data_IF_575206548937
#
_entry.id   IF_575206548937
#
_cell.length_a   1.000
_cell.length_b   1.000
_cell.length_c   1.000
_cell.angle_alpha   90.00
_cell.angle_beta   90.00
_cell.angle_gamma   90.00
#
_symmetry.space_group_name_H-M   'P 1'
#
loop_
_entity.id
_entity.type
_entity.pdbx_description
1 polymer ?
#
# COMPACT_ATOMS: atom_id res chain seq x y z
N UNK A 1 -22.67 25.49 7.44
CA UNK A 1 -22.79 24.14 7.38
C UNK A 1 -23.12 22.66 7.86
N UNK A 2 -23.70 21.96 7.49
CA UNK A 2 -23.75 20.56 8.96
C UNK A 2 -22.42 20.45 9.21
N UNK A 3 -23.09 20.02 10.42
CA UNK A 3 -21.75 19.14 11.39
C UNK A 3 -21.36 17.98 10.93
N UNK A 4 -20.15 17.86 10.40
CA UNK A 4 -19.52 16.54 9.77
C UNK A 4 -19.83 15.34 10.86
N UNK A 5 -19.41 14.38 10.82
CA UNK A 5 -19.62 12.84 11.86
C UNK A 5 -17.78 12.72 12.56
N UNK A 6 -18.07 12.37 13.47
CA UNK A 6 -16.70 11.97 13.90
C UNK A 6 -17.18 10.35 13.86
N UNK A 7 -16.42 9.54 12.99
CA UNK A 7 -16.85 7.93 12.69
C UNK A 7 -15.70 7.24 13.20
N UNK A 8 -16.24 6.52 14.06
CA UNK A 8 -15.03 5.19 14.36
C UNK A 8 -15.16 3.94 13.89
N UNK A 9 -13.64 3.46 13.63
CA UNK A 9 -13.14 2.02 12.78
C UNK A 9 -12.89 2.35 11.76
N UNK A 10 -13.24 3.48 11.00
CA UNK A 10 -13.22 3.54 9.26
C UNK A 10 -11.88 3.81 9.18
N UNK A 11 -11.20 2.99 7.88
CA UNK A 11 -10.19 2.80 7.59
C UNK A 11 -9.80 3.42 6.14
N UNK A 12 -10.84 3.54 5.68
CA UNK A 12 -10.97 4.01 4.08
C UNK A 12 -11.24 4.95 4.01
N UNK A 13 -10.76 5.80 3.08
CA UNK A 13 -10.32 7.36 2.81
C UNK A 13 -11.93 7.65 2.22
N UNK A 14 -12.16 6.93 1.20
CA UNK A 14 -13.50 7.60 0.24
C UNK A 14 -14.41 7.34 1.25
N UNK A 15 -15.17 6.40 1.78
CA UNK A 15 -15.97 5.97 2.80
C UNK A 15 -15.81 7.34 3.93
N UNK A 16 -15.05 7.42 4.80
CA UNK A 16 -14.92 9.33 5.51
C UNK A 16 -15.33 10.48 4.67
N UNK A 17 -14.81 10.53 3.48
CA UNK A 17 -15.38 11.95 2.61
C UNK A 17 -16.95 11.91 2.13
N UNK A 18 -17.28 10.44 1.69
CA UNK A 18 -18.08 10.12 1.43
C UNK A 18 -19.59 10.69 2.12
N UNK A 19 -19.02 9.91 3.25
CA UNK A 19 -20.30 10.17 4.97
C UNK A 19 -20.20 11.68 4.99
N UNK A 20 -19.70 12.25 4.99
CA UNK A 20 -19.31 13.99 5.35
C UNK A 20 -18.65 13.81 7.42
N UNK A 21 -17.87 12.15 7.06
CA UNK A 21 -16.90 12.42 8.51
C UNK A 21 -15.74 13.67 8.36
N UNK A 22 -15.90 13.70 10.07
CA UNK A 22 -14.93 14.43 10.28
C UNK A 22 -13.24 14.02 9.89
N UNK A 23 -13.04 14.66 8.96
CA UNK A 23 -11.14 14.25 7.90
C UNK A 23 -10.71 15.43 8.45
N UNK A 24 -9.05 15.19 9.41
CA UNK A 24 -7.99 15.87 9.76
C UNK A 24 -7.10 15.77 8.26
N UNK A 25 -7.11 16.32 7.69
CA UNK A 25 -6.26 16.49 6.18
C UNK A 25 -4.78 16.29 6.20
N UNK A 26 -4.34 15.46 5.86
CA UNK A 26 -3.13 14.22 5.67
C UNK A 26 -2.64 14.33 4.39
N UNK A 27 -3.28 15.17 3.33
CA UNK A 27 -3.06 15.08 2.12
C UNK A 27 -1.71 15.46 1.40
N UNK A 28 -1.25 16.05 2.57
CA UNK A 28 0.53 16.71 1.94
C UNK A 28 1.61 15.49 2.34
N UNK A 29 0.74 14.40 2.66
CA UNK A 29 1.90 13.35 3.10
C UNK A 29 1.91 12.95 0.95
N UNK A 30 1.07 12.87 0.60
CA UNK A 30 1.25 12.87 -1.05
C UNK A 30 2.40 13.71 -2.10
N UNK A 31 2.30 14.90 -1.84
CA UNK A 31 3.81 15.88 -2.38
C UNK A 31 4.91 15.35 -1.27
N UNK A 32 5.12 15.16 -0.01
CA UNK A 32 6.20 14.56 0.23
C UNK A 32 6.29 13.28 -0.45
N UNK A 33 5.44 11.91 -0.66
CA UNK A 33 5.69 10.73 -1.33
C UNK A 33 6.82 11.33 -2.76
N UNK A 34 5.89 12.43 -3.68
CA UNK A 34 5.95 12.69 -4.97
C UNK A 34 7.20 13.76 -4.85
N UNK A 35 8.24 13.59 -3.87
CA UNK A 35 9.37 14.83 -4.21
C UNK A 35 10.40 13.83 -3.16
N UNK A 36 10.45 13.10 -2.67
CA UNK A 36 11.24 11.92 -1.80
C UNK A 36 11.96 11.00 -3.59
N UNK A 37 13.24 11.15 -3.63
CA UNK A 37 13.82 10.49 -4.61
C UNK A 37 14.14 9.01 -4.53
N UNK A 38 13.86 8.46 -3.56
CA UNK A 38 13.87 7.62 -3.66
C UNK A 38 12.63 6.45 -3.99
N UNK A 39 12.91 5.31 -4.65
CA UNK A 39 11.38 4.21 -4.90
C UNK A 39 11.12 3.34 -3.52
N UNK A 40 11.58 3.26 -2.42
CA UNK A 40 11.53 2.76 -1.43
C UNK A 40 11.24 3.48 0.10
N UNK A 41 9.92 3.77 0.39
CA UNK A 41 9.60 4.54 1.34
C UNK A 41 8.69 3.59 2.80
N UNK A 42 9.74 3.24 3.45
CA UNK A 42 9.20 2.44 4.78
C UNK A 42 8.59 3.44 6.15
N UNK A 43 7.29 3.98 6.29
CA UNK A 43 6.82 4.37 7.13
C UNK A 43 6.20 3.46 8.50
N UNK A 44 7.35 3.61 9.75
CA UNK A 44 6.91 3.27 10.89
C UNK A 44 6.05 4.13 11.68
N UNK A 45 5.04 4.06 12.27
CA UNK A 45 4.36 4.66 13.57
C UNK A 45 3.54 3.79 14.10
N UNK A 46 3.40 4.23 15.13
CA UNK A 46 2.55 3.24 16.18
C UNK A 46 1.08 3.01 15.50
N UNK A 47 0.54 2.07 16.39
CA UNK A 47 -0.94 1.47 16.28
C UNK A 47 -1.96 3.05 16.49
N UNK A 48 -2.44 3.16 15.39
CA UNK A 48 -3.90 4.02 15.54
C UNK A 48 -3.69 4.93 15.27
N UNK A 49 -2.38 6.10 14.05
CA UNK A 49 -1.64 6.88 14.01
C UNK A 49 -2.50 7.08 12.40
N UNK A 50 -3.37 6.29 12.01
CA UNK A 50 -4.08 6.63 10.22
C UNK A 50 -3.32 6.37 9.48
N UNK A 51 -2.28 5.20 9.88
CA UNK A 51 -1.23 4.13 8.12
C UNK A 51 -2.29 3.50 7.74
N UNK A 52 -3.31 2.92 7.66
CA UNK A 52 -4.26 2.27 7.02
C UNK A 52 -5.32 3.52 6.09
N UNK A 53 -5.67 4.58 6.67
CA UNK A 53 -5.95 5.37 5.95
C UNK A 53 -5.38 6.19 5.39
N UNK A 54 -4.26 6.85 5.49
CA UNK A 54 -3.74 7.16 4.77
C UNK A 54 -3.23 6.01 3.23
N UNK A 55 -2.59 5.26 3.74
CA UNK A 55 -2.83 3.82 2.47
C UNK A 55 -4.26 4.26 1.57
N UNK A 56 -5.05 3.67 2.04
CA UNK A 56 -6.18 4.36 1.42
C UNK A 56 -6.34 5.61 0.66
N UNK A 57 -6.16 6.55 1.06
CA UNK A 57 -5.98 7.75 0.77
C UNK A 57 -5.11 7.73 -0.53
N UNK A 58 -3.56 7.44 -0.18
CA UNK A 58 -2.80 7.04 -1.42
C UNK A 58 -2.87 6.34 -2.55
N UNK A 59 -4.08 5.17 -2.38
CA UNK A 59 -4.50 4.60 -3.47
C UNK A 59 -5.36 5.16 -3.98
N UNK A 60 -6.43 5.85 -3.67
CA UNK A 60 -7.58 6.75 -4.47
C UNK A 60 -6.83 8.12 -5.84
N UNK A 61 -5.56 8.38 -4.81
CA UNK A 61 -4.83 9.82 -5.29
C UNK A 61 -4.09 9.13 -6.36
N UNK A 62 -3.35 7.95 -6.46
CA UNK A 62 -2.33 7.93 -7.25
C UNK A 62 -2.70 6.90 -8.62
N UNK A 63 -3.97 6.21 -8.51
CA UNK A 63 -4.42 4.64 -8.77
C UNK A 63 -5.22 5.00 -10.15
N UNK A 64 -4.70 4.67 -11.26
CA UNK A 64 -5.33 4.72 -12.44
C UNK A 64 -6.38 3.75 -12.38
N UNK A 65 -7.74 5.09 -12.82
CA UNK A 65 -9.15 4.77 -13.17
C UNK A 65 -9.78 3.35 -13.71
N UNK A 66 -9.01 2.83 -15.24
CA UNK A 66 -8.97 1.46 -15.43
C UNK A 66 -8.54 0.24 -14.06
N UNK A 67 -7.79 0.69 -13.07
CA UNK A 67 -7.54 -0.71 -12.20
C UNK A 67 -8.89 -0.62 -11.05
N UNK A 68 -9.39 0.02 -10.91
CA UNK A 68 -10.42 0.04 -10.39
C UNK A 68 -11.91 -0.80 -10.67
N UNK A 69 -11.89 -1.09 -12.20
CA UNK A 69 -13.11 -1.58 -12.53
C UNK A 69 -13.35 -3.01 -12.07
N UNK A 70 -12.88 -3.04 -10.98
CA UNK A 70 -13.30 -5.09 -10.15
C UNK A 70 -13.33 -4.58 -8.64
N UNK A 71 -12.73 -3.38 -8.22
CA UNK A 71 -13.38 -2.31 -6.97
C UNK A 71 -14.82 -2.42 -6.68
N UNK A 72 -15.97 -2.24 -8.21
CA UNK A 72 -17.08 -1.63 -8.31
C UNK A 72 -16.89 -0.26 -8.08
N UNK A 73 -15.72 0.45 -8.18
CA UNK A 73 -15.75 1.98 -7.64
C UNK A 73 -15.76 2.82 -9.06
N UNK A 74 -16.39 4.28 -8.39
CA UNK A 74 -16.52 5.06 -9.25
C UNK A 74 -15.01 5.46 -10.79
N UNK A 75 -14.75 5.58 -11.53
CA UNK A 75 -13.78 6.16 -12.54
C UNK A 75 -12.99 6.94 -12.24
N UNK A 76 -13.78 7.90 -11.87
CA UNK A 76 -13.19 9.09 -11.36
C UNK A 76 -13.47 9.86 -9.72
N UNK A 77 -12.44 9.92 -9.51
CA UNK A 77 -12.36 9.91 -7.77
C UNK A 77 -11.39 10.91 -7.65
N UNK A 78 -11.30 12.01 -8.18
CA UNK A 78 -11.21 13.72 -8.42
C UNK A 78 -11.70 14.07 -7.40
N UNK A 79 -12.71 14.13 -6.82
CA UNK A 79 -13.73 14.79 -6.23
C UNK A 79 -13.23 14.41 -4.72
N UNK A 80 -12.58 13.18 -4.29
CA UNK A 80 -12.28 13.12 -3.08
C UNK A 80 -11.16 14.03 -2.66
N UNK A 81 -10.59 15.17 -3.50
CA UNK A 81 -9.36 15.56 -3.63
C UNK A 81 -9.76 17.14 -3.57
N UNK A 82 -10.73 17.77 -4.26
CA UNK A 82 -11.24 19.05 -4.21
C UNK A 82 -10.92 20.31 -3.20
N UNK A 83 -11.10 20.04 -2.06
CA UNK A 83 -11.02 20.59 -0.91
C UNK A 83 -9.49 20.60 -0.04
N UNK A 84 -8.84 19.78 -0.73
CA UNK A 84 -7.90 19.24 0.50
C UNK A 84 -6.47 20.06 0.35
N UNK A 85 -5.51 20.15 1.17
CA UNK A 85 -4.29 20.57 0.88
C UNK A 85 -3.78 20.76 -0.31
N UNK A 86 -3.51 19.10 -0.75
CA UNK A 86 -2.70 18.52 -1.96
C UNK A 86 -3.04 19.31 -3.03
N UNK A 87 -4.21 19.71 -3.30
CA UNK A 87 -4.54 19.96 -4.80
C UNK A 87 -4.08 21.85 -4.96
N UNK A 88 -4.29 22.56 -3.77
CA UNK A 88 -3.70 24.06 -3.30
C UNK A 88 -2.61 23.89 -3.66
N UNK A 89 -1.59 22.88 -3.19
CA UNK A 89 -0.10 23.29 -3.42
C UNK A 89 0.66 23.36 -4.45
N UNK A 90 -0.09 23.35 -5.68
CA UNK A 90 0.48 23.35 -6.82
C UNK A 90 -0.07 22.34 -8.23
N UNK A 91 -0.01 23.18 -9.50
CA UNK A 91 -0.13 22.05 -10.32
C UNK A 91 0.68 20.97 -10.89
N UNK A 92 1.97 20.44 -10.34
CA UNK A 92 2.64 19.56 -10.11
C UNK A 92 1.96 18.27 -9.43
N UNK A 93 1.90 18.36 -8.44
CA UNK A 93 1.28 17.77 -7.76
C UNK A 93 -0.21 17.02 -8.23
N UNK A 94 -0.75 17.79 -8.10
CA UNK A 94 -2.15 17.67 -9.05
C UNK A 94 -2.06 17.04 -10.24
N UNK A 95 -1.08 16.96 -11.21
CA UNK A 95 -1.15 16.13 -12.52
C UNK A 95 -0.36 14.47 -12.30
N UNK A 96 -0.39 14.12 -10.77
CA UNK A 96 0.12 12.87 -10.39
C UNK A 96 -1.49 11.90 -10.48
N UNK A 97 -2.44 13.10 -9.77
CA UNK A 97 -4.08 12.42 -9.37
C UNK A 97 -3.98 11.03 -10.71
N UNK A 98 -4.65 9.89 -10.18
CA UNK A 98 -4.76 9.04 -11.35
C UNK A 98 -3.70 8.36 -12.34
N UNK A 99 -2.73 8.22 -11.82
CA UNK A 99 -1.01 8.35 -13.18
C UNK A 99 -1.51 6.90 -13.16
N UNK A 100 -0.95 6.24 -12.07
CA UNK A 100 -0.21 4.96 -12.28
C UNK A 100 -1.48 3.92 -11.81
N UNK A 101 -0.59 2.96 -12.75
CA UNK A 101 -1.01 1.16 -11.86
C UNK A 101 -0.49 0.80 -10.47
N UNK A 102 -1.84 0.68 -9.58
CA UNK A 102 -1.64 0.13 -8.11
C UNK A 102 -1.74 -1.12 -7.70
N UNK A 103 -0.82 -1.25 -7.10
CA UNK A 103 -0.70 -2.91 -6.39
C UNK A 103 -0.75 -2.46 -4.85
N UNK A 104 -1.79 -2.95 -4.20
CA UNK A 104 -1.85 -3.18 -2.60
C UNK A 104 -2.47 -4.20 -2.01
N UNK A 105 -1.18 -4.09 -1.14
CA UNK A 105 -1.87 -5.29 -0.53
C UNK A 105 -2.13 -5.40 1.19
N UNK A 106 -2.58 -5.45 2.06
CA UNK A 106 -2.53 -5.27 3.51
C UNK A 106 -2.65 -6.61 4.22
N UNK A 107 -1.63 -6.64 4.87
CA UNK A 107 -1.26 -7.90 5.74
C UNK A 107 -2.09 -7.93 7.28
N UNK A 108 -2.78 -7.27 7.37
CA UNK A 108 -3.28 -6.99 8.62
C UNK A 108 -4.21 -8.52 9.06
N UNK A 109 -4.99 -8.87 7.96
CA UNK A 109 -5.20 -10.26 8.50
C UNK A 109 -4.01 -11.85 8.32
N UNK A 110 -2.60 -11.13 8.07
CA UNK A 110 -1.32 -12.30 8.37
C UNK A 110 -1.35 -12.77 9.32
N UNK A 111 -1.90 -13.32 10.01
CA UNK A 111 -1.72 -13.77 11.07
C UNK A 111 -2.33 -14.98 11.87
N UNK A 112 -1.24 -15.89 12.20
CA UNK A 112 -2.29 -17.40 12.52
C UNK A 112 -1.09 -17.47 13.21
N UNK A 113 -1.56 -18.93 14.18
CA UNK A 113 -0.61 -19.95 15.02
C UNK A 113 0.83 -20.37 14.47
N UNK A 114 0.09 -20.60 13.30
CA UNK A 114 1.36 -21.56 12.77
C UNK A 114 1.81 -20.61 11.43
N UNK A 115 2.95 -21.38 10.86
CA UNK A 115 3.07 -20.51 9.17
C UNK A 115 2.54 -20.92 8.85
N UNK A 116 2.13 -22.19 7.84
CA UNK A 116 1.02 -22.38 7.13
C UNK A 116 -0.11 -21.90 7.05
N UNK A 117 -0.49 -21.52 8.67
CA UNK A 117 -1.46 -20.71 8.47
C UNK A 117 -1.50 -19.06 7.95
N UNK A 118 -0.57 -18.58 8.44
CA UNK A 118 -0.05 -17.51 8.11
C UNK A 118 0.20 -17.13 6.48
N UNK A 119 1.12 -17.94 6.13
CA UNK A 119 1.02 -18.36 4.66
C UNK A 119 -0.43 -18.07 4.14
N UNK A 120 -0.94 -19.09 4.31
CA UNK A 120 -2.41 -19.20 3.39
C UNK A 120 -2.96 -17.78 3.38
N UNK A 121 -3.21 -16.74 4.82
CA UNK A 121 -3.77 -15.57 4.65
C UNK A 121 -3.15 -14.29 3.75
N UNK A 122 -1.60 -14.79 3.95
CA UNK A 122 -0.57 -14.07 2.55
C UNK A 122 -1.05 -14.44 1.48
N UNK A 123 -1.25 -15.92 0.92
CA UNK A 123 -1.53 -16.36 -0.60
C UNK A 123 -2.62 -15.75 -0.97
N UNK A 124 -3.81 -15.80 0.45
CA UNK A 124 -5.21 -15.04 -0.01
C UNK A 124 -5.23 -13.76 -0.43
N UNK A 125 -4.16 -12.54 0.42
CA UNK A 125 -4.50 -11.53 0.16
C UNK A 125 -3.86 -11.36 -1.33
N UNK A 126 -2.97 -11.92 -1.86
CA UNK A 126 -2.09 -11.86 -3.05
C UNK A 126 -2.96 -12.17 -4.08
N UNK A 127 -3.76 -13.28 -3.94
CA UNK A 127 -4.90 -13.69 -4.79
C UNK A 127 -6.08 -12.64 -4.82
N UNK A 128 -6.58 -12.30 -3.92
CA UNK A 128 -7.29 -11.21 -4.16
C UNK A 128 -7.00 -10.23 -4.89
N UNK A 129 -5.56 -9.66 -5.10
CA UNK A 129 -4.83 -8.76 -5.68
C UNK A 129 -4.96 -9.04 -7.01
N UNK A 130 -4.42 -10.17 -7.51
CA UNK A 130 -4.43 -10.88 -8.88
C UNK A 130 -5.95 -10.47 -9.55
N UNK A 131 -6.77 -11.27 -8.45
CA UNK A 131 -8.07 -11.58 -8.91
C UNK A 131 -8.90 -9.72 -9.52
N UNK A 132 -8.69 -8.63 -8.22
CA UNK A 132 -8.39 -7.05 -9.07
C UNK A 132 -8.40 -6.98 -10.19
N UNK A 133 -6.76 -7.50 -10.42
CA UNK A 133 -6.43 -7.23 -11.46
C UNK A 133 -6.52 -8.28 -12.62
N UNK A 134 -7.64 -8.93 -12.81
CA UNK A 134 -7.93 -10.19 -13.87
C UNK A 134 -8.20 -9.85 -15.27
N UNK A 135 -8.67 -8.72 -15.69
CA UNK A 135 -8.74 -8.24 -16.84
C UNK A 135 -7.00 -8.35 -17.75
N UNK A 136 -5.83 -8.60 -17.01
CA UNK A 136 -4.99 -8.72 -17.69
C UNK A 136 -5.12 -9.97 -18.32
N UNK A 137 -5.68 -10.84 -18.03
CA UNK A 137 -5.81 -12.14 -18.80
C UNK A 137 -6.19 -12.00 -19.74
N UNK A 138 -7.78 -11.33 -19.89
CA UNK A 138 -8.45 -10.82 -20.94
C UNK A 138 -7.67 -10.40 -22.53
N UNK A 139 -6.45 -9.11 -21.60
CA UNK A 139 -5.38 -8.81 -23.01
C UNK A 139 -4.79 -9.79 -23.22
N UNK A 140 -3.83 -9.46 -24.33
CA UNK A 140 -2.69 -10.25 -25.23
C UNK A 140 -1.50 -10.14 -24.72
N UNK A 141 -1.23 -9.63 -23.38
CA UNK A 141 0.29 -8.70 -22.99
C UNK A 141 0.96 -9.53 -21.53
N UNK A 142 0.03 -11.65 -21.73
CA UNK A 142 0.74 -12.09 -21.17
C UNK A 142 0.93 -13.31 -21.90
N UNK A 143 2.22 -14.04 -22.27
CA UNK A 143 3.01 -15.05 -22.58
C UNK A 143 1.63 -16.15 -22.16
N UNK A 144 1.44 -17.59 -22.59
CA UNK A 144 0.61 -18.85 -22.18
C UNK A 144 1.47 -19.16 -20.27
N UNK A 145 2.71 -19.37 -20.73
CA UNK A 145 3.41 -19.59 -19.21
C UNK A 145 3.11 -18.63 -18.07
N UNK A 146 3.19 -17.22 -18.56
CA UNK A 146 3.22 -16.35 -17.62
C UNK A 146 1.46 -16.22 -16.71
N UNK A 147 0.42 -16.56 -18.19
CA UNK A 147 -0.99 -17.13 -17.64
C UNK A 147 -1.24 -17.66 -17.11
N UNK A 148 -0.46 -18.85 -16.84
CA UNK A 148 -0.92 -20.81 -16.41
C UNK A 148 -0.39 -19.71 -14.47
N UNK A 149 0.40 -19.11 -14.81
CA UNK A 149 1.56 -18.69 -13.37
C UNK A 149 0.18 -17.99 -12.56
N UNK A 150 -0.16 -17.02 -13.15
CA UNK A 150 -1.55 -16.27 -12.62
C UNK A 150 -2.62 -16.98 -12.17
N UNK A 151 -3.28 -17.43 -13.41
CA UNK A 151 -3.84 -18.65 -12.47
C UNK A 151 -3.56 -19.39 -11.38
N UNK A 152 -2.75 -19.89 -11.19
CA UNK A 152 -2.13 -20.77 -9.99
C UNK A 152 -1.68 -20.27 -8.50
N UNK A 153 -1.73 -18.66 -8.94
CA UNK A 153 -1.44 -17.82 -8.05
C UNK A 153 -3.11 -17.51 -7.43
N UNK A 154 -3.97 -17.21 -8.35
CA UNK A 154 -5.45 -16.41 -8.31
C UNK A 154 -6.18 -18.39 -7.09
N UNK A 155 -5.86 -19.34 -7.78
CA UNK A 155 -6.42 -20.10 -7.22
C UNK A 155 -5.62 -20.58 -5.91
N UNK A 156 -4.61 -19.81 -5.67
CA UNK A 156 -3.96 -20.60 -4.67
C UNK A 156 -2.86 -21.84 -4.20
N UNK A 157 -3.18 -22.45 -5.42
CA UNK A 157 -2.22 -23.18 -6.25
C UNK A 157 -0.66 -23.64 -6.42
N UNK A 158 -0.24 -22.15 -6.60
CA UNK A 158 1.29 -21.75 -6.89
C UNK A 158 2.24 -22.68 -5.26
N UNK A 159 3.52 -22.66 -5.75
CA UNK A 159 4.79 -22.74 -5.12
C UNK A 159 4.59 -21.95 -3.87
N UNK A 160 5.25 -22.08 -3.08
CA UNK A 160 5.63 -21.10 -2.14
C UNK A 160 7.34 -19.57 -2.46
N UNK A 161 7.65 -20.66 -3.30
CA UNK A 161 8.67 -19.98 -4.32
C UNK A 161 8.62 -19.21 -5.33
N UNK A 162 6.93 -19.18 -5.89
CA UNK A 162 6.47 -18.43 -6.85
C UNK A 162 5.56 -17.36 -6.73
N UNK A 163 5.66 -17.55 -4.83
CA UNK A 163 4.48 -16.56 -4.37
C UNK A 163 5.76 -15.46 -3.96
N UNK A 164 7.30 -15.74 -4.28
CA UNK A 164 8.11 -14.91 -3.64
C UNK A 164 8.26 -13.68 -4.65
N UNK A 165 8.03 -14.39 -6.36
CA UNK A 165 8.10 -12.88 -7.78
C UNK A 165 6.87 -12.01 -7.81
N UNK A 166 5.55 -12.51 -6.43
CA UNK A 166 4.36 -11.78 -7.12
C UNK A 166 4.48 -10.59 -7.56
N UNK A 167 4.94 -9.50 -6.98
CA UNK A 167 4.93 -8.21 -7.18
C UNK A 167 6.08 -7.88 -8.19
N UNK A 168 6.81 -8.02 -8.17
CA UNK A 168 7.65 -8.29 -9.28
C UNK A 168 6.66 -8.93 -10.59
N UNK A 169 6.20 -9.83 -10.54
CA UNK A 169 5.32 -9.95 -11.84
C UNK A 169 4.20 -9.70 -12.24
N UNK A 170 3.43 -9.10 -11.28
CA UNK A 170 2.22 -8.24 -11.28
C UNK A 170 2.38 -6.69 -12.12
N UNK A 171 3.55 -6.07 -11.06
CA UNK A 171 4.37 -4.77 -11.75
C UNK A 171 4.32 -5.04 -13.01
N UNK A 172 5.43 -6.28 -13.53
CA UNK A 172 5.90 -5.86 -14.81
C UNK A 172 4.59 -6.19 -15.84
N UNK A 173 3.41 -7.21 -15.52
CA UNK A 173 2.06 -7.74 -16.57
C UNK A 173 1.30 -6.10 -16.10
N UNK A 174 1.41 -5.00 -15.44
CA UNK A 174 0.73 -4.03 -15.61
C UNK A 174 1.36 -2.84 -15.75
N UNK A 175 2.78 -2.82 -16.24
CA UNK A 175 3.37 -1.87 -17.02
C UNK A 175 3.46 -1.97 -18.52
N UNK A 176 3.31 -3.73 -18.53
CA UNK A 176 3.31 -3.98 -20.01
C UNK A 176 1.40 -3.59 -20.63
N UNK A 177 1.23 -3.91 -20.18
CA UNK A 177 -0.28 -3.50 -20.05
C UNK A 177 -0.80 -1.83 -20.48
N UNK A 178 -0.36 -1.18 -19.10
CA UNK A 178 -0.32 0.36 -19.15
C UNK A 178 0.53 1.46 -19.50
N UNK A 179 1.74 0.30 -20.08
CA UNK A 179 3.05 1.34 -20.51
C UNK A 179 3.33 2.77 -19.34
N UNK A 180 2.83 2.05 -18.47
CA UNK A 180 3.51 3.06 -17.12
C UNK A 180 3.92 2.35 -16.17
N UNK A 181 4.97 2.82 -14.98
CA UNK A 181 5.59 2.44 -13.99
C UNK A 181 4.74 2.26 -13.02
N UNK A 182 4.42 1.46 -12.10
CA UNK A 182 3.58 1.46 -11.11
C UNK A 182 4.20 1.82 -9.62
N UNK A 183 2.99 1.85 -8.71
CA UNK A 183 3.41 2.43 -7.32
C UNK A 183 2.48 0.57 -6.79
N UNK A 184 3.28 0.98 -5.26
CA UNK A 184 3.25 -0.87 -4.69
C UNK A 184 2.87 -0.19 -3.16
N UNK A 185 2.08 -0.44 -2.65
CA UNK A 185 1.57 0.30 -1.64
C UNK A 185 1.35 -1.09 -0.88
N UNK A 186 1.68 -1.36 0.48
CA UNK A 186 2.15 -2.64 1.48
C UNK A 186 1.83 -2.00 2.56
N UNK A 187 0.37 -2.60 3.25
CA UNK A 187 0.33 -1.76 4.80
C UNK A 187 0.10 -3.02 5.85
N UNK A 188 0.89 -2.44 7.13
CA UNK A 188 0.73 -3.81 7.99
C UNK A 188 1.87 -4.63 8.03
N UNK A 189 2.69 -4.23 6.63
CA UNK A 189 3.85 -5.79 6.12
C UNK A 189 4.57 -6.38 7.98
N UNK A 190 4.73 -5.59 8.90
CA UNK A 190 4.99 -6.63 9.80
C UNK A 190 3.94 -7.60 10.61
N UNK A 191 2.71 -7.28 10.72
CA UNK A 191 1.79 -8.20 11.28
C UNK A 191 2.06 -9.50 10.91
N UNK A 192 2.21 -10.13 10.15
CA UNK A 192 2.79 -11.77 9.97
C UNK A 192 3.95 -11.96 10.73
N UNK A 193 4.97 -11.14 10.56
CA UNK A 193 6.69 -11.27 11.34
C UNK A 193 6.36 -10.98 13.06
N UNK A 194 5.37 -10.40 13.22
CA UNK A 194 4.97 -9.93 14.50
C UNK A 194 4.24 -11.49 15.17
N UNK A 195 3.71 -12.08 14.45
CA UNK A 195 2.53 -13.53 14.62
C UNK A 195 3.75 -14.46 14.46
N UNK A 196 4.95 -14.79 13.73
CA UNK A 196 5.85 -15.25 14.01
C UNK A 196 6.70 -15.70 14.94
N UNK A 197 7.28 -14.19 15.29
CA UNK A 197 7.73 -13.84 16.71
C UNK A 197 6.81 -14.68 17.92
N UNK A 198 5.65 -14.40 18.32
CA UNK A 198 5.00 -15.00 19.37
C UNK A 198 4.78 -16.07 19.54
N UNK A 199 4.63 -16.80 18.19
CA UNK A 199 4.11 -18.48 17.70
C UNK A 199 5.74 -19.10 17.53
N UNK A 200 6.27 -18.53 17.05
CA UNK A 200 7.75 -19.48 17.04
C UNK A 200 8.18 -19.48 15.49
N UNK A 201 7.70 -19.03 14.71
CA UNK A 201 7.92 -19.52 13.30
C UNK A 201 8.72 -17.85 12.57
N UNK A 202 9.26 -17.20 13.17
CA UNK A 202 10.12 -16.09 12.92
C UNK A 202 10.68 -16.08 11.90
N UNK A 203 11.49 -16.88 11.45
CA UNK A 203 12.43 -17.29 10.51
C UNK A 203 11.79 -17.27 9.11
N UNK A 204 11.05 -18.54 9.22
CA UNK A 204 9.79 -18.99 7.89
C UNK A 204 9.39 -17.55 7.44
N UNK A 205 8.91 -16.67 8.20
CA UNK A 205 7.94 -15.33 7.83
C UNK A 205 9.09 -14.47 7.30
N UNK A 206 10.44 -13.94 7.99
CA UNK A 206 11.24 -13.13 7.81
C UNK A 206 11.75 -13.76 6.39
N UNK A 207 12.35 -15.05 5.90
CA UNK A 207 13.12 -15.04 5.07
C UNK A 207 12.10 -15.13 3.14
N UNK A 208 10.90 -15.69 3.56
CA UNK A 208 9.75 -15.24 2.73
C UNK A 208 9.89 -14.02 2.54
N UNK A 209 8.97 -13.06 3.14
CA UNK A 209 8.74 -11.57 3.23
C UNK A 209 9.96 -10.83 2.98
N UNK A 210 11.44 -11.45 2.89
CA UNK A 210 12.78 -10.67 2.75
C UNK A 210 12.58 -11.35 0.80
N UNK A 211 12.81 -12.45 1.15
CA UNK A 211 12.81 -12.61 -0.41
C UNK A 211 11.57 -12.03 -1.68
N UNK A 212 10.50 -11.63 -1.04
CA UNK A 212 9.26 -10.98 -1.74
C UNK A 212 9.53 -10.17 -1.87
N UNK A 213 10.04 -8.64 -1.04
CA UNK A 213 9.97 -7.79 -0.98
C UNK A 213 11.10 -7.10 -1.74
N UNK A 214 12.16 -7.83 -1.52
CA UNK A 214 13.92 -7.54 -1.92
C UNK A 214 13.49 -7.76 -3.59
N UNK A 215 12.52 -9.05 -4.14
CA UNK A 215 12.61 -9.44 -5.48
C UNK A 215 11.25 -7.94 -6.26
N UNK A 216 10.23 -8.15 -5.22
CA UNK A 216 8.96 -6.97 -5.31
C UNK A 216 9.61 -5.13 -5.49
N UNK A 217 10.56 -5.36 -5.09
CA UNK A 217 11.76 -3.47 -5.44
C UNK A 217 12.95 -3.72 -5.71
N UNK A 218 13.84 -4.33 -5.47
CA UNK A 218 15.35 -4.44 -5.78
C UNK A 218 15.57 -4.61 -7.02
N UNK A 219 15.80 -3.87 -7.76
CA UNK A 219 15.77 -3.70 -9.19
C UNK A 219 14.89 -3.80 -10.17
N UNK A 220 13.85 -3.65 -9.77
CA UNK A 220 12.54 -3.45 -10.23
C UNK A 220 12.31 -2.53 -11.23
N UNK A 221 12.48 -2.59 -12.60
CA UNK A 221 12.40 -1.83 -13.85
C UNK A 221 11.05 -1.23 -13.48
N UNK A 222 9.78 -2.03 -13.21
CA UNK A 222 8.43 -1.46 -13.03
C UNK A 222 8.39 -0.70 -12.27
N UNK A 223 8.92 -0.60 -10.97
CA UNK A 223 8.48 -0.26 -10.02
C UNK A 223 8.53 1.82 -10.40
N UNK A 224 7.69 2.52 -9.88
CA UNK A 224 7.63 3.79 -9.63
C UNK A 224 8.09 3.89 -8.14
N UNK A 225 7.46 3.33 -7.25
CA UNK A 225 7.60 4.12 -5.64
C UNK A 225 6.81 2.89 -5.08
N UNK A 226 7.19 1.98 -4.12
CA UNK A 226 6.55 1.54 -3.05
C UNK A 226 6.57 1.98 -1.85
N UNK A 227 5.63 2.03 -1.07
CA UNK A 227 4.93 2.35 -0.19
C UNK A 227 5.10 1.47 1.37
N UNK A 228 5.59 1.31 2.34
CA UNK A 228 5.59 0.43 2.91
C UNK A 228 4.97 0.57 4.37
N UNK A 229 4.30 0.43 5.12
CA UNK A 229 3.52 1.00 6.39
C UNK A 229 3.87 -0.25 7.66
N UNK A 230 4.16 0.13 8.71
CA UNK A 230 4.04 -1.20 9.51
C UNK A 230 4.79 -0.26 10.93
N UNK A 231 4.92 -0.78 12.21
CA UNK A 231 5.26 -0.45 13.86
C UNK A 231 6.78 -0.75 13.81
N UNK A 232 7.06 -1.89 13.62
CA UNK A 232 8.28 -2.48 13.57
C UNK A 232 9.56 -2.16 13.12
N UNK A 233 10.85 -1.85 14.26
CA UNK A 233 12.42 -1.36 13.49
C UNK A 233 13.02 -2.77 13.31
N UNK A 234 12.71 -3.69 13.84
CA UNK A 234 13.75 -4.98 13.87
C UNK A 234 13.30 -5.70 12.87
N UNK A 235 12.08 -5.31 12.57
CA UNK A 235 11.32 -6.35 11.55
C UNK A 235 12.49 -5.48 10.42
N UNK A 236 12.40 -4.16 9.90
CA UNK A 236 13.31 -3.41 9.18
C UNK A 236 14.73 -4.03 8.99
N UNK A 237 15.70 -3.86 9.98
CA UNK A 237 16.63 -4.24 10.13
C UNK A 237 16.96 -5.67 9.62
N UNK A 238 16.26 -6.90 9.59
CA UNK A 238 16.22 -8.26 9.10
C UNK A 238 16.12 -8.37 7.27
N UNK A 239 14.85 -7.48 7.04
CA UNK A 239 14.16 -7.12 5.54
C UNK A 239 15.35 -6.38 5.11
N UNK A 240 15.31 -5.19 5.42
CA UNK A 240 15.46 -4.22 4.54
C UNK A 240 17.49 -3.91 4.39
N UNK A 241 18.42 -4.81 5.21
CA UNK A 241 19.23 -4.84 5.50
C UNK A 241 20.06 -4.55 3.61
N UNK A 242 19.12 -5.60 2.92
CA UNK A 242 19.92 -6.13 1.42
C UNK A 242 19.15 -5.11 0.36
N UNK A 243 18.47 -4.10 0.66
CA UNK A 243 18.09 -2.83 0.02
C UNK A 243 19.12 -2.08 -0.16
N UNK A 244 19.43 -1.52 -1.13
CA UNK A 244 20.56 -0.11 -1.61
C UNK A 244 19.58 1.06 -1.16
N UNK A 245 19.69 1.52 0.02
CA UNK A 245 19.00 2.61 1.03
C UNK A 245 17.76 3.26 0.69
N UNK A 246 17.11 1.74 1.16
CA UNK A 246 15.26 2.75 1.59
C UNK A 246 15.83 3.48 2.24
N UNK A 247 14.69 4.46 1.96
CA UNK A 247 14.08 6.09 3.17
C UNK A 247 13.50 5.35 4.01
N UNK A 248 14.13 5.67 5.03
CA UNK A 248 12.97 5.15 6.21
C UNK A 248 12.44 6.20 7.07
N UNK A 249 11.25 6.88 6.79
CA UNK A 249 10.34 7.82 7.14
C UNK A 249 10.10 7.67 8.50
N UNK A 250 10.77 7.24 9.68
CA UNK A 250 11.06 7.10 11.22
C UNK A 250 9.98 7.94 11.78
N UNK A 251 9.11 7.46 13.13
CA UNK A 251 8.52 8.23 14.25
C UNK A 251 9.99 9.46 14.36
N UNK A 252 11.01 9.45 14.28
CA UNK A 252 12.40 10.43 14.64
C UNK A 252 12.66 11.24 13.46
N UNK A 253 11.95 11.40 12.17
CA UNK A 253 12.59 12.16 11.66
C UNK A 253 11.43 13.55 11.44
N UNK A 254 12.13 14.24 11.71
CA UNK A 254 11.32 15.85 11.79
C UNK A 254 10.63 16.35 10.80
N UNK A 255 10.63 15.67 9.43
CA UNK A 255 9.95 16.30 7.82
C UNK A 255 9.19 15.42 7.86
N UNK A 256 8.62 14.58 8.53
CA UNK A 256 7.33 14.13 8.50
C UNK A 256 6.28 13.59 9.61
N UNK A 257 6.37 14.68 10.56
CA UNK A 257 5.94 15.07 11.85
C UNK A 257 3.99 14.95 11.82
N UNK A 258 4.25 15.84 10.67
CA UNK A 258 3.07 16.18 10.65
C UNK A 258 1.41 15.46 10.27
N UNK A 259 2.33 14.39 9.46
CA UNK A 259 1.74 13.47 8.30
C UNK A 259 0.73 12.17 8.87
N UNK A 260 1.17 11.51 10.18
CA UNK A 260 0.51 11.03 11.10
C UNK A 260 0.32 11.39 12.28
N UNK A 261 -0.85 10.55 12.87
CA UNK A 261 -1.37 11.45 14.23
C UNK A 261 -1.60 12.71 13.74
N UNK A 262 -1.97 13.14 15.28
CA UNK A 262 -2.74 14.60 15.21
C UNK A 262 -1.44 15.82 15.84
N UNK A 263 -1.28 16.53 15.22
CA UNK A 263 -0.40 17.73 15.99
C UNK A 263 -1.17 18.18 17.04
N UNK A 264 -0.56 19.27 17.90
CA UNK A 264 -1.46 20.24 19.01
C UNK A 264 -2.55 20.76 18.36
N UNK A 265 -2.15 21.56 17.50
CA UNK A 265 -2.72 22.77 16.92
C UNK A 265 -4.54 21.68 15.98
N UNK A 266 -4.11 21.12 15.33
CA UNK A 266 -5.30 20.00 15.13
C UNK A 266 -6.01 19.60 16.48
N UNK A 267 -5.44 19.25 17.16
CA UNK A 267 -6.23 18.83 18.82
C UNK A 267 -6.69 19.64 19.15
N UNK A 268 -6.37 20.99 19.33
CA UNK A 268 -7.07 22.23 19.92
C UNK A 268 -8.11 22.19 18.63
N UNK A 269 -8.12 22.51 17.39
CA UNK A 269 -9.26 22.49 16.25
C UNK A 269 -10.37 21.90 16.74
N UNK A 270 -10.06 20.12 16.97
CA UNK A 270 -10.96 19.24 17.47
C UNK A 270 -11.55 19.67 18.55
N UNK A 271 -11.27 19.86 19.57
CA UNK A 271 -11.27 20.10 20.51
C UNK A 271 -12.59 21.15 20.75
N UNK A 272 -12.64 22.84 19.77
CA UNK A 272 -13.68 23.51 18.99
C UNK A 272 -14.63 23.28 18.56
N UNK A 273 -14.41 21.63 17.98
CA UNK A 273 -15.42 20.93 16.87
C UNK A 273 -16.96 20.73 17.36
#
# INVERSE_FOLDING_TARGET
MQKKQVLQGIDNFKEIIDSNGYYVDKTLLIKDLIDIPDKIILITRPRRFGKTLNMSMLKYFFEIPQCRRYDMEEEDMSYLFEDLAIVKVGERYKEELGKYPAVYLTLKNAKQDSWEGTLYNIKETIALEYERHRYLLESDILTNIERKKYNEIINREASVYEYTDVIMNLTHYLKRYFKKSCIVLIDEYDTPIQAGYINGYFKEIIEFQKSMLVKGFKDNKALKQGVVTGIMKVAQESIFSDFNNPTVCTVLMHEHKDKFGFTQAEVEQMAEY
#
